data_IF_240388194084
#
_entry.id   IF_240388194084
#
_cell.length_a   1.000
_cell.length_b   1.000
_cell.length_c   1.000
_cell.angle_alpha   90.00
_cell.angle_beta   90.00
_cell.angle_gamma   90.00
#
_symmetry.space_group_name_H-M   'P 1'
#
loop_
_entity.id
_entity.type
_entity.pdbx_description
1 polymer ?
#
# COMPACT_ATOMS: atom_id res chain seq x y z
N UNK A 1 -46.40 32.14 -21.56
CA UNK A 1 -46.33 30.85 -21.12
C UNK A 1 -45.23 31.10 -20.84
N UNK A 2 -44.03 31.90 -19.58
CA UNK A 2 -42.88 31.91 -18.91
C UNK A 2 -42.62 31.04 -18.76
N UNK A 3 -41.10 30.60 -18.65
CA UNK A 3 -40.25 29.62 -17.87
C UNK A 3 -39.79 30.33 -16.61
N UNK A 4 -39.57 29.49 -15.39
CA UNK A 4 -39.46 30.11 -14.21
C UNK A 4 -37.84 29.97 -14.25
N UNK A 5 -37.62 31.67 -13.68
CA UNK A 5 -36.31 31.75 -13.24
C UNK A 5 -35.36 30.57 -12.43
N UNK A 6 -34.70 30.47 -12.55
CA UNK A 6 -33.63 29.02 -12.46
C UNK A 6 -32.82 30.31 -11.12
N UNK A 7 -33.04 30.80 -9.94
CA UNK A 7 -32.15 31.09 -9.23
C UNK A 7 -30.82 30.55 -8.39
N UNK A 8 -29.81 30.71 -9.61
CA UNK A 8 -28.07 29.79 -9.51
C UNK A 8 -28.05 30.78 -7.60
N UNK A 9 -28.19 30.20 -7.13
CA UNK A 9 -27.68 30.47 -5.61
C UNK A 9 -26.29 30.53 -5.57
N UNK A 10 -25.32 31.60 -5.81
CA UNK A 10 -23.39 31.54 -6.24
C UNK A 10 -23.31 31.43 -4.37
N UNK A 11 -23.27 30.23 -4.24
CA UNK A 11 -22.11 30.48 -2.70
C UNK A 11 -21.10 31.00 -2.84
N UNK A 12 -20.61 32.43 -2.51
CA UNK A 12 -19.48 32.77 -2.42
C UNK A 12 -18.70 32.79 -1.19
N UNK A 13 -18.06 31.29 -1.34
CA UNK A 13 -17.01 31.11 -0.27
C UNK A 13 -15.34 31.24 -0.46
N UNK A 14 -15.57 32.04 -0.98
CA UNK A 14 -14.29 32.74 -1.02
C UNK A 14 -14.02 33.73 0.47
N UNK A 15 -13.16 32.66 1.33
CA UNK A 15 -12.69 33.48 2.47
C UNK A 15 -12.04 31.84 3.46
N UNK A 16 -11.56 31.08 2.84
CA UNK A 16 -10.65 29.96 4.09
C UNK A 16 -9.59 29.21 2.61
N UNK A 17 -9.42 29.19 1.91
CA UNK A 17 -8.10 28.88 0.68
C UNK A 17 -7.13 28.60 2.15
N UNK A 18 -6.67 28.07 3.35
CA UNK A 18 -5.92 27.52 4.10
C UNK A 18 -5.20 26.44 3.06
N UNK A 19 -3.75 26.12 3.84
CA UNK A 19 -3.13 25.00 3.43
C UNK A 19 -3.97 23.78 3.03
N UNK A 20 -5.40 23.41 3.84
CA UNK A 20 -6.36 22.36 3.30
C UNK A 20 -6.59 22.38 2.00
N UNK A 21 -7.04 24.01 1.67
CA UNK A 21 -7.73 24.37 0.00
C UNK A 21 -6.61 24.16 -0.77
N UNK A 22 -5.62 24.38 -0.76
CA UNK A 22 -4.20 24.34 -1.74
C UNK A 22 -4.21 22.52 -1.71
N UNK A 23 -3.84 21.92 -0.28
CA UNK A 23 -3.97 20.16 -0.55
C UNK A 23 -4.76 19.57 -1.55
N UNK A 24 -6.48 20.24 -1.25
CA UNK A 24 -7.38 19.41 -2.18
C UNK A 24 -7.27 19.60 -2.86
N UNK A 25 -7.16 20.62 -3.71
CA UNK A 25 -6.93 21.36 -5.09
C UNK A 25 -6.07 20.52 -5.84
N UNK A 26 -4.95 20.35 -4.94
CA UNK A 26 -3.62 19.86 -5.79
C UNK A 26 -4.11 18.29 -5.91
N UNK A 27 -4.86 17.64 -4.76
CA UNK A 27 -5.22 16.14 -5.26
C UNK A 27 -6.35 15.91 -5.49
N UNK A 28 -7.35 16.67 -6.01
CA UNK A 28 -8.17 16.94 -7.07
C UNK A 28 -7.19 16.33 -8.50
N UNK A 29 -6.50 17.36 -8.74
CA UNK A 29 -5.92 17.70 -10.01
C UNK A 29 -5.12 16.29 -10.56
N UNK A 30 -4.78 16.02 -9.54
CA UNK A 30 -3.59 15.29 -9.73
C UNK A 30 -4.92 13.70 -9.71
N UNK A 31 -5.47 13.65 -9.40
CA UNK A 31 -7.04 12.87 -9.45
C UNK A 31 -7.57 12.60 -10.86
N UNK A 32 -7.20 13.51 -11.63
CA UNK A 32 -8.03 13.58 -13.04
C UNK A 32 -6.99 13.27 -13.71
N UNK A 33 -5.72 13.36 -13.94
CA UNK A 33 -4.65 12.74 -14.37
C UNK A 33 -4.65 11.21 -14.09
N UNK A 34 -4.58 11.13 -12.84
CA UNK A 34 -4.28 9.69 -12.95
C UNK A 34 -5.57 9.20 -12.98
N UNK A 35 -6.90 9.48 -13.33
CA UNK A 35 -7.92 8.60 -13.20
C UNK A 35 -8.16 8.63 -15.04
N UNK A 36 -7.55 9.99 -15.51
CA UNK A 36 -6.85 9.35 -17.27
C UNK A 36 -6.36 8.10 -17.44
N UNK A 37 -5.34 8.29 -17.06
CA UNK A 37 -4.50 7.35 -16.84
C UNK A 37 -4.59 5.54 -16.50
N UNK A 38 -5.11 5.78 -15.91
CA UNK A 38 -6.40 4.33 -15.01
C UNK A 38 -7.24 3.41 -16.39
N UNK A 39 -8.23 4.77 -16.50
CA UNK A 39 -9.40 4.26 -17.19
C UNK A 39 -8.77 3.73 -18.49
N UNK A 40 -7.31 4.25 -19.69
CA UNK A 40 -6.90 3.89 -20.55
C UNK A 40 -6.07 2.72 -20.41
N UNK A 41 -5.68 2.07 -19.12
CA UNK A 41 -5.07 0.84 -19.18
C UNK A 41 -5.85 -0.17 -17.96
N UNK A 42 -7.04 -0.03 -18.45
CA UNK A 42 -8.37 -0.74 -18.23
C UNK A 42 -7.85 -1.92 -19.50
N UNK A 43 -7.63 -3.28 -18.69
CA UNK A 43 -7.84 -4.62 -19.59
C UNK A 43 -9.34 -4.61 -20.28
N UNK A 44 -9.54 -4.40 -21.44
CA UNK A 44 -10.71 -4.95 -22.19
C UNK A 44 -9.77 -5.61 -23.18
N UNK A 45 -10.21 -7.50 -23.17
CA UNK A 45 -9.46 -8.56 -24.25
C UNK A 45 -11.40 -8.90 -25.28
N UNK A 46 -11.75 -7.94 -25.00
CA UNK A 46 -13.02 -8.17 -25.93
C UNK A 46 -14.38 -9.14 -25.32
N UNK A 47 -13.83 -9.67 -24.30
CA UNK A 47 -14.53 -11.11 -23.68
C UNK A 47 -14.43 -10.79 -22.16
N UNK A 48 -15.06 -11.06 -21.15
CA UNK A 48 -15.12 -11.13 -19.92
C UNK A 48 -14.72 -12.41 -19.33
N UNK A 49 -14.48 -13.54 -20.15
CA UNK A 49 -13.49 -14.41 -19.85
C UNK A 49 -12.75 -14.60 -19.86
N UNK A 50 -12.13 -13.89 -20.81
CA UNK A 50 -10.97 -13.82 -21.18
C UNK A 50 -10.02 -12.72 -20.23
N UNK A 51 -10.68 -11.72 -19.64
CA UNK A 51 -10.09 -10.64 -18.62
C UNK A 51 -9.99 -11.54 -17.48
N UNK A 52 -11.16 -12.50 -16.71
CA UNK A 52 -10.98 -13.05 -15.45
C UNK A 52 -10.08 -13.89 -15.42
N UNK A 53 -9.81 -15.05 -16.83
CA UNK A 53 -8.46 -16.01 -16.93
C UNK A 53 -6.97 -14.60 -16.75
N UNK A 54 -7.13 -14.14 -17.41
CA UNK A 54 -6.10 -12.80 -17.28
C UNK A 54 -5.24 -12.43 -16.07
N UNK A 55 -6.77 -11.87 -15.29
CA UNK A 55 -6.82 -11.49 -13.98
C UNK A 55 -5.89 -12.73 -12.73
N UNK A 56 -6.74 -13.99 -13.25
CA UNK A 56 -6.14 -15.14 -12.24
C UNK A 56 -4.41 -15.64 -13.02
N UNK A 57 -4.32 -15.51 -13.76
CA UNK A 57 -2.41 -16.07 -14.48
C UNK A 57 -1.85 -14.38 -13.46
N UNK A 58 -2.59 -13.30 -13.81
CA UNK A 58 -1.85 -12.72 -13.55
C UNK A 58 -1.39 -12.58 -12.02
N UNK A 59 -2.69 -13.11 -10.70
CA UNK A 59 -2.65 -13.42 -9.71
C UNK A 59 -1.34 -14.22 -9.28
N UNK A 60 -1.60 -15.38 -9.86
CA UNK A 60 -0.61 -16.64 -10.02
C UNK A 60 0.64 -16.20 -10.29
N UNK A 61 0.95 -15.71 -10.90
CA UNK A 61 2.54 -14.73 -11.24
C UNK A 61 2.54 -14.17 -9.82
N UNK A 62 1.83 -13.35 -9.24
CA UNK A 62 2.47 -12.46 -8.26
C UNK A 62 2.77 -13.42 -7.07
N UNK A 63 1.92 -14.44 -6.87
CA UNK A 63 2.22 -14.98 -5.85
C UNK A 63 3.74 -16.14 -6.19
N UNK A 64 4.19 -16.45 -7.74
CA UNK A 64 5.07 -17.21 -7.52
C UNK A 64 6.13 -16.03 -7.46
N UNK A 65 6.28 -14.86 -7.83
CA UNK A 65 7.35 -13.60 -7.02
C UNK A 65 7.52 -13.82 -5.58
N UNK A 66 6.37 -13.55 -5.32
CA UNK A 66 6.19 -13.14 -3.84
C UNK A 66 7.22 -14.81 -3.22
N UNK A 67 6.94 -16.24 -3.92
CA UNK A 67 7.90 -17.05 -3.40
C UNK A 67 9.36 -17.16 -4.04
N UNK A 68 9.60 -16.80 -4.96
CA UNK A 68 10.77 -16.61 -5.69
C UNK A 68 11.60 -15.55 -4.46
N UNK A 69 10.77 -14.09 -3.91
CA UNK A 69 11.55 -13.30 -3.20
C UNK A 69 11.88 -14.15 -2.02
N UNK A 70 10.88 -14.30 -1.37
CA UNK A 70 11.28 -15.55 0.14
C UNK A 70 12.48 -16.40 0.11
N UNK A 71 12.45 -17.09 -1.15
CA UNK A 71 13.43 -18.35 -1.66
C UNK A 71 14.49 -17.56 -1.38
N UNK A 72 14.63 -16.72 -2.79
CA UNK A 72 16.10 -16.06 -2.69
C UNK A 72 16.41 -15.22 -1.08
N UNK A 73 15.30 -14.95 -0.65
CA UNK A 73 15.97 -14.39 0.49
C UNK A 73 16.29 -15.31 1.60
N UNK A 74 16.01 -16.44 1.10
CA UNK A 74 17.19 -17.48 2.04
C UNK A 74 18.25 -17.54 2.21
N UNK A 75 19.37 -17.23 1.35
CA UNK A 75 20.63 -16.78 1.06
C UNK A 75 21.39 -16.05 2.09
N UNK A 76 20.34 -14.61 2.35
CA UNK A 76 20.39 -14.09 3.92
C UNK A 76 20.98 -14.60 5.39
N UNK A 77 20.31 -16.05 5.14
CA UNK A 77 20.61 -16.38 6.36
C UNK A 77 22.21 -16.97 6.55
N UNK A 78 22.81 -16.99 5.57
CA UNK A 78 24.31 -16.88 5.42
C UNK A 78 24.88 -15.46 5.46
N UNK A 79 24.41 -14.67 5.30
CA UNK A 79 25.26 -13.51 5.43
C UNK A 79 24.60 -12.42 6.46
N UNK A 80 24.08 -13.25 7.90
CA UNK A 80 23.84 -12.54 9.10
C UNK A 80 25.38 -12.17 9.54
N UNK A 81 25.54 -10.54 10.00
CA UNK A 81 26.35 -10.19 10.60
C UNK A 81 26.59 -10.67 11.88
N UNK A 82 27.56 -11.19 12.10
CA UNK A 82 28.52 -12.05 13.55
C UNK A 82 28.38 -10.49 14.48
N UNK A 83 28.82 -9.68 14.22
CA UNK A 83 28.96 -8.91 15.68
C UNK A 83 27.57 -7.89 16.22
N UNK A 84 26.40 -8.22 15.36
CA UNK A 84 24.94 -7.89 15.24
C UNK A 84 24.11 -9.16 15.04
N UNK A 85 24.50 -10.28 15.78
CA UNK A 85 24.15 -11.16 15.31
C UNK A 85 22.39 -11.71 15.37
N UNK A 86 22.02 -10.84 17.22
CA UNK A 86 20.52 -11.03 17.38
C UNK A 86 19.99 -9.85 16.39
N UNK A 87 20.35 -8.60 16.50
CA UNK A 87 19.69 -7.69 15.89
C UNK A 87 19.34 -7.71 14.06
N UNK A 88 20.36 -8.69 13.89
CA UNK A 88 20.33 -8.95 11.96
C UNK A 88 19.18 -9.39 11.75
N UNK A 89 19.33 -10.64 12.39
CA UNK A 89 18.57 -11.85 12.45
C UNK A 89 16.92 -11.53 12.94
N UNK A 90 17.12 -10.48 14.19
CA UNK A 90 15.36 -10.22 14.33
C UNK A 90 15.20 -9.43 12.77
N UNK A 91 15.85 -8.36 12.13
CA UNK A 91 15.52 -7.79 11.00
C UNK A 91 14.85 -8.57 9.97
N UNK A 92 15.51 -9.78 9.92
CA UNK A 92 15.90 -10.65 8.81
C UNK A 92 14.19 -11.34 9.03
N UNK A 93 13.83 -11.83 10.38
CA UNK A 93 12.88 -12.70 10.71
C UNK A 93 11.29 -11.63 10.56
N UNK A 94 11.50 -9.77 11.10
CA UNK A 94 10.45 -9.18 10.90
C UNK A 94 10.18 -9.23 9.10
N UNK A 95 11.25 -9.02 8.45
CA UNK A 95 11.26 -8.63 6.57
C UNK A 95 10.80 -9.87 6.27
N UNK A 96 10.54 -10.73 6.75
CA UNK A 96 10.27 -12.55 6.14
C UNK A 96 8.34 -12.55 6.72
N UNK A 97 8.33 -11.77 8.04
CA UNK A 97 7.14 -11.63 8.53
C UNK A 97 6.35 -10.39 7.68
N UNK A 98 7.09 -9.61 7.43
CA UNK A 98 6.46 -8.30 6.94
C UNK A 98 5.99 -8.58 5.14
N UNK A 99 7.06 -9.33 4.53
CA UNK A 99 6.29 -10.37 3.07
C UNK A 99 5.12 -11.48 3.33
N UNK A 100 5.40 -12.30 4.07
CA UNK A 100 4.21 -13.14 4.10
C UNK A 100 3.00 -12.60 4.42
N UNK A 101 3.37 -11.59 5.67
CA UNK A 101 1.70 -10.61 6.26
C UNK A 101 1.43 -9.84 4.79
N UNK A 102 2.17 -9.42 3.35
CA UNK A 102 1.85 -8.75 2.72
C UNK A 102 1.17 -9.53 1.77
N UNK A 103 1.43 -10.74 1.38
CA UNK A 103 0.98 -11.84 0.46
C UNK A 103 -0.58 -12.19 0.72
N UNK A 104 -0.27 -12.48 2.30
CA UNK A 104 -1.84 -13.09 2.98
C UNK A 104 -3.05 -12.15 2.81
N UNK A 105 -2.33 -10.54 3.17
CA UNK A 105 -3.51 -9.55 2.92
C UNK A 105 -3.22 -9.53 1.77
N UNK A 106 -2.87 -9.10 0.59
CA UNK A 106 -3.29 -9.21 -0.74
C UNK A 106 -3.93 -10.32 -1.31
N UNK A 107 -4.05 -11.91 -0.95
CA UNK A 107 -4.93 -12.33 -1.06
C UNK A 107 -6.44 -12.07 -0.40
N UNK A 108 -6.43 -11.72 0.71
CA UNK A 108 -7.27 -11.18 1.25
C UNK A 108 -8.19 -9.78 0.91
N UNK A 109 -7.36 -9.56 0.36
CA UNK A 109 -7.93 -8.06 -0.46
C UNK A 109 -8.15 -8.55 -1.56
N UNK A 110 -7.72 -9.24 -2.85
CA UNK A 110 -7.95 -9.78 -3.67
C UNK A 110 -9.46 -10.45 -4.22
N UNK A 111 -9.16 -11.07 -2.89
CA UNK A 111 -10.80 -11.90 -2.97
C UNK A 111 -12.25 -11.54 -2.03
N UNK A 112 -11.98 -10.12 -1.46
CA UNK A 112 -12.80 -9.44 -0.64
C UNK A 112 -12.94 -7.88 -1.45
N UNK A 113 -12.41 -7.89 -2.22
CA UNK A 113 -11.93 -6.56 -2.83
C UNK A 113 -12.96 -6.29 -4.32
N UNK A 114 -12.99 -5.57 -4.64
CA UNK A 114 -13.09 -5.37 -5.99
C UNK A 114 -13.21 -6.15 -6.83
N UNK A 115 -13.36 -6.55 -8.48
CA UNK A 115 -12.82 -7.13 -9.49
C UNK A 115 -11.66 -5.88 -9.97
N UNK A 116 -10.41 -6.78 -10.42
CA UNK A 116 -9.10 -6.13 -10.42
C UNK A 116 -9.17 -6.26 -12.07
N UNK A 117 -8.87 -5.04 -12.99
CA UNK A 117 -9.31 -5.28 -14.38
C UNK A 117 -8.55 -4.35 -14.76
N UNK A 118 -7.51 -4.00 -14.11
CA UNK A 118 -6.33 -2.71 -14.42
C UNK A 118 -4.66 -3.29 -14.55
N UNK A 119 -4.19 -3.02 -15.62
CA UNK A 119 -2.49 -3.57 -15.60
C UNK A 119 -2.14 -2.81 -14.96
N UNK A 120 -2.08 -1.72 -14.43
CA UNK A 120 -1.49 -0.50 -13.50
C UNK A 120 -1.52 -1.34 -12.02
N UNK A 121 -2.32 -1.88 -11.91
CA UNK A 121 -2.13 -2.75 -10.39
C UNK A 121 -0.97 -4.38 -10.59
N UNK A 122 -0.97 -5.15 -11.76
CA UNK A 122 0.20 -5.79 -11.93
C UNK A 122 1.44 -4.97 -11.91
N UNK A 123 1.59 -4.19 -12.34
CA UNK A 123 2.62 -3.13 -12.44
C UNK A 123 3.19 -2.93 -10.75
N UNK A 124 2.38 -2.14 -10.55
CA UNK A 124 2.41 -1.94 -8.61
C UNK A 124 2.99 -3.03 -7.86
N UNK A 125 2.36 -4.49 -8.02
CA UNK A 125 2.49 -5.40 -7.54
C UNK A 125 4.19 -6.15 -7.50
N UNK A 126 4.61 -5.52 -8.97
CA UNK A 126 5.54 -5.97 -9.37
C UNK A 126 6.94 -5.12 -8.93
N UNK A 127 6.60 -3.44 -8.87
CA UNK A 127 7.35 -2.96 -7.99
C UNK A 127 7.47 -3.36 -6.32
N UNK A 128 6.46 -3.42 -6.03
CA UNK A 128 5.92 -4.46 -4.29
C UNK A 128 7.28 -5.50 -4.23
N UNK A 129 7.23 -6.01 -5.19
CA UNK A 129 8.47 -7.43 -5.28
C UNK A 129 9.71 -7.18 -5.44
N UNK A 130 9.90 -6.04 -5.92
CA UNK A 130 11.20 -4.93 -5.57
C UNK A 130 11.63 -4.66 -4.18
N UNK A 131 10.29 -4.09 -4.00
CA UNK A 131 10.46 -3.40 -2.39
C UNK A 131 10.78 -4.65 -1.37
N UNK A 132 10.31 -5.97 -1.29
CA UNK A 132 10.46 -7.27 -0.77
C UNK A 132 11.80 -7.70 -0.90
N UNK A 133 12.21 -7.52 -1.70
CA UNK A 133 13.46 -8.07 -2.29
C UNK A 133 14.46 -7.12 -1.54
N UNK A 134 14.36 -6.11 -1.59
CA UNK A 134 15.14 -4.83 -0.87
C UNK A 134 15.15 -4.81 0.66
N UNK A 135 13.86 -5.07 1.22
CA UNK A 135 13.48 -5.37 3.13
C UNK A 135 14.41 -6.25 3.24
N UNK A 136 14.57 -7.75 2.24
CA UNK A 136 15.21 -8.84 2.86
C UNK A 136 16.92 -8.67 2.79
N UNK A 137 17.27 -7.87 1.93
CA UNK A 137 18.80 -7.72 1.52
C UNK A 137 19.37 -6.36 1.51
N UNK A 138 18.78 -5.11 2.16
CA UNK A 138 18.96 -4.23 2.37
C UNK A 138 18.72 -3.70 3.94
N UNK A 139 18.83 -4.96 4.73
CA UNK A 139 18.82 -4.72 6.29
C UNK A 139 19.73 -4.17 7.11
N UNK A 140 21.10 -4.17 6.48
CA UNK A 140 21.97 -3.62 7.42
C UNK A 140 22.00 -2.50 7.65
N UNK A 141 21.06 -1.49 7.16
CA UNK A 141 21.04 0.23 7.38
C UNK A 141 19.59 0.08 7.62
N UNK A 142 19.50 0.35 9.15
CA UNK A 142 18.03 1.10 9.73
C UNK A 142 17.45 2.04 8.87
N UNK A 143 18.41 3.13 8.64
CA UNK A 143 17.28 4.00 7.70
C UNK A 143 17.46 3.48 6.35
N UNK A 144 17.93 2.94 5.23
CA UNK A 144 17.60 2.31 4.28
C UNK A 144 16.43 1.51 4.90
N UNK A 145 16.39 0.58 5.37
CA UNK A 145 14.91 -0.07 5.87
C UNK A 145 13.91 0.99 6.28
N UNK A 146 13.94 1.84 6.96
CA UNK A 146 12.67 2.76 7.37
C UNK A 146 12.33 3.66 5.75
N UNK A 147 13.11 3.80 5.09
CA UNK A 147 12.49 4.10 3.81
C UNK A 147 11.98 3.23 2.45
N UNK A 148 12.57 1.69 2.79
CA UNK A 148 11.71 0.71 2.13
C UNK A 148 10.79 0.75 2.41
N UNK A 149 10.31 0.78 4.21
CA UNK A 149 8.77 0.51 4.44
C UNK A 149 7.74 1.60 4.39
N UNK A 150 8.38 3.20 3.96
CA UNK A 150 7.54 3.58 3.23
C UNK A 150 7.68 3.51 1.60
N UNK A 151 8.45 3.30 1.18
CA UNK A 151 8.15 3.27 -0.04
C UNK A 151 7.26 1.99 -0.47
N UNK A 152 7.26 0.93 0.46
CA UNK A 152 6.13 0.09 0.63
C UNK A 152 5.03 0.34 0.92
N UNK A 153 4.35 1.58 1.88
CA UNK A 153 3.38 1.76 2.23
C UNK A 153 2.88 2.76 0.70
N UNK A 154 3.85 3.22 0.26
CA UNK A 154 3.42 4.46 -0.99
C UNK A 154 2.80 3.95 -2.20
N UNK A 155 3.65 2.50 -2.13
CA UNK A 155 2.95 1.62 -3.60
C UNK A 155 1.49 1.20 -3.08
N UNK A 156 1.07 0.72 -1.64
CA UNK A 156 -0.15 -0.01 -1.45
C UNK A 156 -1.13 1.60 -1.21
N UNK A 157 -0.60 2.48 -1.33
CA UNK A 157 -1.28 3.38 -1.43
C UNK A 157 -2.27 4.12 -2.85
N UNK A 158 -0.96 4.19 -3.95
CA UNK A 158 -0.65 4.47 -5.46
C UNK A 158 -2.02 3.08 -5.77
N UNK A 159 -1.32 1.60 -5.25
CA UNK A 159 -2.57 0.57 -5.70
C UNK A 159 -3.88 0.89 -4.77
N UNK A 160 -4.37 1.07 -4.09
CA UNK A 160 -5.98 1.35 -3.64
C UNK A 160 -6.26 2.91 -4.31
N UNK A 161 -5.19 3.70 -4.98
CA UNK A 161 -6.14 5.20 -5.61
C UNK A 161 -6.46 4.26 -6.78
N UNK A 162 -5.62 3.53 -7.56
CA UNK A 162 -5.60 2.78 -8.88
C UNK A 162 -7.18 2.48 -8.38
N UNK A 163 -7.29 1.58 -7.39
CA UNK A 163 -8.88 0.73 -7.34
C UNK A 163 -9.91 1.94 -7.05
N UNK A 164 -9.53 3.32 -6.67
CA UNK A 164 -10.87 4.60 -6.30
C UNK A 164 -10.86 4.52 -7.93
N UNK A 165 -10.09 5.12 -9.16
CA UNK A 165 -10.26 5.47 -9.67
C UNK A 165 -11.02 4.16 -10.84
N UNK A 166 -11.00 3.15 -10.94
CA UNK A 166 -11.77 1.94 -11.09
C UNK A 166 -13.66 2.24 -11.11
N UNK A 167 -13.88 3.14 -10.53
CA UNK A 167 -15.26 3.29 -9.75
C UNK A 167 -15.40 1.90 -9.32
N UNK A 168 -15.39 1.07 -7.89
CA UNK A 168 -15.73 0.29 -8.09
C UNK A 168 -17.70 0.15 -7.18
N UNK A 169 -18.50 -0.58 -7.71
CA UNK A 169 -19.83 -0.84 -7.47
C UNK A 169 -19.86 -0.75 -5.65
N UNK A 170 -20.63 -0.06 -5.27
CA UNK A 170 -21.25 0.19 -3.71
C UNK A 170 -21.02 -0.94 -3.61
N UNK A 171 -20.80 -1.61 -2.14
CA UNK A 171 -20.59 -1.09 -0.86
C UNK A 171 -18.59 -0.61 -0.93
N UNK A 172 -18.56 -1.67 -2.43
CA UNK A 172 -17.02 -1.41 -2.46
C UNK A 172 -16.16 -0.09 -2.64
N UNK A 173 -16.81 0.94 -3.15
CA UNK A 173 -16.00 1.92 -3.26
C UNK A 173 -15.67 2.91 -1.74
N UNK A 174 -16.34 2.56 -0.37
CA UNK A 174 -16.60 2.80 0.38
C UNK A 174 -15.34 2.54 1.68
N UNK A 175 -15.14 0.88 1.13
CA UNK A 175 -13.84 -0.02 1.69
C UNK A 175 -12.66 0.58 1.16
N UNK A 176 -12.74 0.56 -0.35
CA UNK A 176 -11.10 1.07 -0.70
C UNK A 176 -10.83 2.36 -0.85
N UNK A 177 -11.94 3.30 -0.30
CA UNK A 177 -11.87 4.72 0.17
C UNK A 177 -11.12 4.97 1.28
N UNK A 178 -11.91 4.18 1.87
CA UNK A 178 -10.88 3.82 3.75
C UNK A 178 -9.69 3.04 3.60
N UNK A 179 -9.50 2.49 3.13
CA UNK A 179 -8.25 1.46 3.04
C UNK A 179 -6.92 2.71 2.03
N UNK A 180 -7.41 3.30 1.17
CA UNK A 180 -6.22 4.99 0.76
C UNK A 180 -6.13 5.65 2.15
N UNK A 181 -6.88 5.96 2.49
CA UNK A 181 -6.91 6.91 3.59
C UNK A 181 -6.15 5.89 4.71
N UNK A 182 -6.06 4.71 5.33
CA UNK A 182 -5.07 4.17 5.89
C UNK A 182 -3.59 4.09 5.46
N UNK A 183 -4.03 3.66 4.33
CA UNK A 183 -2.41 3.38 3.69
C UNK A 183 -1.32 4.51 2.96
N UNK A 184 -2.48 6.07 3.00
CA UNK A 184 -1.91 7.96 2.77
C UNK A 184 -1.27 7.80 4.65
N UNK A 185 -2.44 7.34 5.53
CA UNK A 185 -1.70 7.93 6.94
C UNK A 185 -0.87 6.68 7.58
N UNK A 186 -0.40 5.96 6.88
CA UNK A 186 0.88 4.53 7.31
C UNK A 186 2.42 5.04 6.56
N UNK A 187 1.76 5.60 5.22
CA UNK A 187 3.02 6.33 4.28
C UNK A 187 3.45 7.78 5.46
N UNK A 188 2.63 8.21 5.48
CA UNK A 188 3.13 10.03 5.74
C UNK A 188 3.70 9.88 7.15
N UNK A 189 3.01 8.71 8.20
CA UNK A 189 4.02 8.41 9.42
C UNK A 189 5.02 7.55 9.33
N UNK A 190 5.20 6.71 8.57
CA UNK A 190 6.62 5.99 7.89
C UNK A 190 7.64 7.52 7.34
N UNK A 191 7.14 7.69 6.58
CA UNK A 191 8.08 9.11 5.74
C UNK A 191 8.54 9.48 6.92
N UNK A 192 7.57 10.31 8.11
CA UNK A 192 8.06 10.97 9.31
C UNK A 192 9.14 10.37 9.84
N UNK A 193 9.06 9.41 10.20
CA UNK A 193 9.40 8.12 11.11
C UNK A 193 10.99 8.14 10.38
N UNK A 194 10.98 7.98 9.27
CA UNK A 194 12.57 8.10 8.20
C UNK A 194 13.22 9.08 8.39
N UNK A 195 12.43 10.37 8.11
CA UNK A 195 13.04 11.80 8.15
C UNK A 195 13.06 11.78 9.52
N UNK A 196 12.76 11.74 10.01
CA UNK A 196 13.01 12.24 11.97
C UNK A 196 14.79 11.09 12.38
N UNK A 197 14.29 10.15 11.85
CA UNK A 197 15.86 9.47 11.93
C UNK A 197 16.82 10.04 11.14
N UNK A 198 16.63 10.03 10.09
CA UNK A 198 17.94 10.55 8.92
C UNK A 198 18.25 11.87 9.30
N UNK A 199 17.78 12.88 10.09
CA UNK A 199 17.82 14.54 10.06
C UNK A 199 18.83 13.95 11.40
N UNK A 200 18.20 13.45 12.75
CA UNK A 200 18.69 12.74 13.58
C UNK A 200 19.80 12.43 13.76
N UNK A 201 20.21 11.33 12.63
CA UNK A 201 21.73 10.51 13.41
C UNK A 201 22.45 11.33 12.05
N UNK A 202 22.15 12.15 11.06
CA UNK A 202 22.90 12.83 10.22
C UNK A 202 24.03 13.60 11.22
N UNK A 203 23.41 14.98 12.18
CA UNK A 203 24.42 15.90 12.72
C UNK A 203 24.86 15.02 14.20
N UNK A 204 24.44 13.67 14.67
CA UNK A 204 25.42 13.36 16.31
C UNK A 204 25.95 12.36 15.92
N UNK A 205 26.39 11.72 15.64
CA UNK A 205 27.46 10.71 14.96
C UNK A 205 27.72 9.84 15.94
N UNK A 206 26.83 9.66 17.08
CA UNK A 206 26.69 7.96 17.40
C UNK A 206 26.08 8.22 18.41
N UNK A 207 24.70 7.17 18.51
CA UNK A 207 24.56 6.47 19.64
C UNK A 207 23.64 4.87 18.73
N UNK A 208 24.69 3.75 17.91
CA UNK A 208 24.28 2.97 17.34
C UNK A 208 23.30 2.10 17.92
N UNK A 209 23.30 1.77 19.11
CA UNK A 209 22.28 0.62 19.99
C UNK A 209 21.00 1.38 19.99
N UNK A 210 21.04 2.51 21.00
CA UNK A 210 19.63 2.95 21.45
C UNK A 210 18.92 3.10 20.06
N UNK A 211 19.19 3.78 18.88
CA UNK A 211 18.45 4.22 17.60
C UNK A 211 18.45 2.55 17.17
N UNK A 212 18.89 1.76 17.39
CA UNK A 212 18.70 0.45 16.35
C UNK A 212 16.68 -0.40 17.38
N UNK A 213 17.08 -0.35 18.69
CA UNK A 213 15.88 -1.08 19.36
C UNK A 213 14.50 -0.22 19.19
N UNK A 214 14.47 1.47 19.05
CA UNK A 214 14.07 2.41 18.82
C UNK A 214 13.24 1.53 17.72
N UNK A 215 14.22 2.01 16.82
CA UNK A 215 13.69 1.43 15.11
C UNK A 215 13.13 -0.01 14.79
N UNK A 216 13.45 -0.69 15.48
CA UNK A 216 12.84 -2.19 15.41
C UNK A 216 11.57 -2.38 16.00
N UNK A 217 11.79 -1.59 17.24
CA UNK A 217 9.93 -1.38 17.98
C UNK A 217 9.22 -0.69 16.61
N UNK A 218 9.58 0.06 16.32
CA UNK A 218 8.87 1.11 15.16
C UNK A 218 8.62 0.48 14.28
N UNK A 219 9.59 -0.66 13.24
CA UNK A 219 9.17 -1.13 12.28
C UNK A 219 8.30 -2.51 12.41
N UNK A 220 8.54 -3.33 13.50
CA UNK A 220 7.83 -4.41 14.14
C UNK A 220 6.17 -3.60 14.26
N UNK A 221 6.18 -2.44 15.19
CA UNK A 221 4.53 -1.81 15.37
C UNK A 221 3.92 -1.41 13.55
N UNK A 222 5.11 -0.54 12.95
CA UNK A 222 4.73 -0.32 11.51
C UNK A 222 3.58 -1.40 10.69
N UNK A 223 4.47 -2.89 10.74
CA UNK A 223 4.08 -3.97 10.42
C UNK A 223 2.93 -4.74 10.68
N UNK A 224 2.83 -4.39 12.07
CA UNK A 224 1.65 -5.22 12.41
C UNK A 224 0.44 -4.74 13.03
N UNK A 225 0.56 -3.33 13.55
CA UNK A 225 -0.69 -2.68 13.60
C UNK A 225 -1.59 -1.98 12.03
N UNK A 226 -0.49 -1.59 11.51
CA UNK A 226 -0.54 -1.79 9.91
C UNK A 226 -1.86 -3.44 9.87
N UNK A 227 -1.79 -3.93 9.63
CA UNK A 227 -2.72 -5.17 9.18
C UNK A 227 -4.27 -4.89 10.26
N UNK A 228 -3.99 -4.53 11.31
CA UNK A 228 -5.01 -4.70 11.79
C UNK A 228 -6.57 -3.94 11.38
N UNK A 229 -6.10 -2.16 11.16
CA UNK A 229 -6.96 -2.04 10.20
C UNK A 229 -7.48 -2.23 8.96
N UNK A 230 -6.73 -2.78 8.11
CA UNK A 230 -6.91 -3.10 6.83
C UNK A 230 -7.63 -4.37 6.76
N UNK A 231 -7.51 -5.28 7.55
CA UNK A 231 -7.78 -6.72 8.12
C UNK A 231 -9.36 -6.52 8.54
N UNK A 232 -9.75 -5.25 8.83
CA UNK A 232 -10.99 -5.19 9.59
C UNK A 232 -11.91 -4.13 8.37
N UNK A 233 -11.24 -3.73 7.07
CA UNK A 233 -12.24 -3.03 6.16
C UNK A 233 -11.95 -4.23 5.45
N UNK A 234 -11.37 -5.15 4.99
CA UNK A 234 -11.50 -6.24 3.83
C UNK A 234 -11.90 -7.70 4.60
N UNK A 235 -12.77 -7.72 6.13
CA UNK A 235 -13.54 -8.85 6.50
C UNK A 235 -14.50 -8.66 5.72
N UNK A 236 -14.93 -9.98 5.09
CA UNK A 236 -16.26 -9.99 4.38
C UNK A 236 -17.14 -9.98 5.87
N UNK A 237 -18.18 -9.48 5.46
CA UNK A 237 -19.76 -9.64 6.71
C UNK A 237 -19.62 -11.24 5.70
N UNK A 238 -19.51 -12.37 7.01
CA UNK A 238 -19.86 -13.49 6.62
C UNK A 238 -21.17 -13.99 6.47
N UNK A 239 -22.55 -13.33 6.42
CA UNK A 239 -23.15 -13.05 6.39
C UNK A 239 -23.34 -14.50 5.54
N UNK A 240 -23.42 -15.81 6.17
CA UNK A 240 -23.95 -17.01 5.64
C UNK A 240 -25.22 -16.52 5.08
N UNK A 241 -25.20 -16.23 3.70
CA UNK A 241 -26.42 -16.60 2.43
C UNK A 241 -27.00 -18.33 2.90
N UNK A 242 -28.04 -18.47 3.90
CA UNK A 242 -28.50 -19.90 3.59
C UNK A 242 -28.55 -20.54 1.92
N UNK A 243 -27.66 -21.33 1.99
CA UNK A 243 -27.75 -22.19 0.08
C UNK A 243 -29.27 -22.21 0.39
N UNK A 244 -30.10 -21.73 -0.54
CA UNK A 244 -30.94 -21.85 -1.11
C UNK A 244 -30.84 -22.89 -2.43
N UNK A 245 -31.07 -24.18 -1.61
CA UNK A 245 -31.46 -25.53 -2.28
C UNK A 245 -32.50 -25.22 -2.87
#
# INVERSE_FOLDING_TARGET
>A
MVPPDIKTKRIDNVGKVGLTGLFVSVVTRMQSYVFMVVQKLNLDMGDSKKNDEFSKSSRELVTILFAVVLGLGLEQLNHIDQAHFVSDLLLLIIGYIAVVLSWWFYHKGTIAGPKENNVLLYTVDCFLMIVYWLLINLRGSMQRLLFIYAAMFFLYWIWELIRICQQPPEPNTKKVKKACRVNLNYFLLSLLIALFFYVRIWPLGRSITFDSAVCLTAIYCLVLYYRRPISKIYQKDIRTQPQSV
#
